data_IF_366868467613
#
_entry.id   IF_366868467613
#
_cell.length_a   1.000
_cell.length_b   1.000
_cell.length_c   1.000
_cell.angle_alpha   90.00
_cell.angle_beta   90.00
_cell.angle_gamma   90.00
#
_symmetry.space_group_name_H-M   'P 1'
#
loop_
_entity.id
_entity.type
_entity.pdbx_description
1 polymer ?
#
# COMPACT_ATOMS: atom_id res chain seq x y z
N UNK A 1 5.38 18.24 9.13
CA UNK A 1 5.45 17.71 7.92
C UNK A 1 4.70 17.27 7.28
N UNK A 2 3.91 17.81 5.88
CA UNK A 2 2.83 17.33 5.62
C UNK A 2 2.91 15.52 4.98
N UNK A 3 1.80 15.01 5.15
CA UNK A 3 2.07 13.76 3.98
C UNK A 3 2.38 13.58 2.70
N UNK A 4 2.18 14.52 1.81
CA UNK A 4 2.14 14.98 0.99
C UNK A 4 3.96 15.04 0.88
N UNK A 5 4.49 16.24 1.42
CA UNK A 5 6.37 15.97 1.04
C UNK A 5 7.00 15.13 2.22
N UNK A 6 6.52 14.21 2.94
CA UNK A 6 6.81 12.87 3.46
C UNK A 6 7.22 11.82 2.01
N UNK A 7 5.70 11.88 1.32
CA UNK A 7 5.42 10.95 0.17
C UNK A 7 6.69 11.67 -0.96
N UNK A 8 6.70 13.00 -1.52
CA UNK A 8 7.81 13.17 -2.22
C UNK A 8 8.48 13.14 -2.05
N UNK A 9 9.51 12.74 -0.99
CA UNK A 9 11.07 12.92 -0.47
C UNK A 9 11.48 11.22 -0.75
N UNK A 10 9.89 10.80 0.00
CA UNK A 10 10.12 9.01 -0.52
C UNK A 10 10.56 8.65 -1.77
N UNK A 11 9.58 9.69 -2.89
CA UNK A 11 9.38 8.59 -4.50
C UNK A 11 10.87 9.77 -5.09
N UNK A 12 11.40 10.82 -4.65
CA UNK A 12 12.29 11.67 -4.86
C UNK A 12 13.74 11.49 -4.86
N UNK A 13 13.82 10.71 -3.34
CA UNK A 13 15.15 10.63 -2.93
C UNK A 13 15.30 8.78 -2.26
N UNK A 14 14.25 8.50 -1.39
CA UNK A 14 14.64 7.47 -1.32
C UNK A 14 14.51 6.01 -2.38
N UNK A 15 13.23 6.22 -3.16
CA UNK A 15 13.18 4.95 -4.27
C UNK A 15 13.97 4.77 -5.21
N UNK A 16 15.00 6.06 -5.77
CA UNK A 16 16.46 6.71 -6.56
C UNK A 16 17.41 5.83 -5.75
N UNK A 17 17.43 6.08 -4.43
CA UNK A 17 18.88 5.90 -3.48
C UNK A 17 18.40 4.42 -3.56
N UNK A 18 17.56 3.98 -2.86
CA UNK A 18 17.50 2.33 -2.41
C UNK A 18 16.62 0.99 -3.74
N UNK A 19 16.44 1.92 -4.42
CA UNK A 19 16.14 0.81 -5.54
C UNK A 19 16.75 1.17 -7.35
N UNK A 20 18.28 1.84 -6.85
CA UNK A 20 19.31 2.33 -7.97
C UNK A 20 18.92 0.99 -9.03
N UNK A 21 19.05 1.01 -10.19
CA UNK A 21 18.97 0.38 -11.06
C UNK A 21 18.38 -1.09 -11.03
N UNK A 22 17.38 -1.08 -10.16
CA UNK A 22 17.12 -2.66 -10.06
C UNK A 22 16.54 -3.28 -11.19
N UNK A 23 16.13 -2.30 -12.26
CA UNK A 23 15.82 -2.46 -13.91
C UNK A 23 16.65 -3.70 -14.21
N UNK A 24 18.22 -3.55 -14.28
CA UNK A 24 18.66 -4.26 -14.89
C UNK A 24 19.50 -6.07 -14.06
N UNK A 25 18.92 -5.93 -12.87
CA UNK A 25 19.26 -7.25 -12.29
C UNK A 25 18.14 -8.25 -13.57
N UNK A 26 18.93 -9.50 -13.40
CA UNK A 26 18.22 -10.71 -13.50
C UNK A 26 16.89 -11.04 -13.25
N UNK A 27 16.59 -12.66 -13.36
CA UNK A 27 15.52 -13.03 -12.32
C UNK A 27 15.92 -12.37 -10.95
N UNK A 28 15.18 -11.54 -10.14
CA UNK A 28 15.01 -11.79 -9.07
C UNK A 28 14.27 -13.07 -7.84
N UNK A 29 15.25 -13.60 -7.39
CA UNK A 29 14.40 -14.51 -6.76
C UNK A 29 13.47 -13.98 -5.39
N UNK A 30 12.53 -14.85 -5.10
CA UNK A 30 11.64 -14.93 -4.06
C UNK A 30 12.13 -13.90 -2.56
N UNK A 31 13.28 -14.77 -1.92
CA UNK A 31 13.88 -14.17 -0.89
C UNK A 31 14.68 -12.49 -1.67
N UNK A 32 14.85 -12.34 -2.27
CA UNK A 32 15.44 -10.92 -2.83
C UNK A 32 14.28 -10.09 -2.71
N UNK A 33 13.17 -10.50 -3.18
CA UNK A 33 12.10 -9.46 -3.33
C UNK A 33 11.76 -9.04 -1.91
N UNK A 34 11.65 -10.11 -1.24
CA UNK A 34 10.93 -10.37 0.59
C UNK A 34 11.56 -9.27 1.04
N UNK A 35 13.03 -9.10 1.17
CA UNK A 35 14.47 -8.46 1.45
C UNK A 35 13.85 -6.96 1.18
N UNK A 36 14.01 -6.88 0.32
CA UNK A 36 13.42 -5.46 -0.63
C UNK A 36 12.18 -4.61 -0.04
N UNK A 37 11.16 -5.68 -0.42
CA UNK A 37 10.05 -5.46 0.18
C UNK A 37 10.02 -5.32 1.77
N UNK A 38 10.86 -5.58 2.72
CA UNK A 38 10.63 -5.76 3.80
C UNK A 38 11.85 -4.12 4.19
N UNK A 39 12.70 -3.69 3.38
CA UNK A 39 13.01 -2.33 3.33
C UNK A 39 12.12 -1.27 3.48
N UNK A 40 11.36 -1.18 1.76
CA UNK A 40 10.41 -0.71 1.45
C UNK A 40 9.13 -0.21 2.75
N UNK A 41 8.50 -1.69 3.22
CA UNK A 41 8.01 -1.44 4.08
C UNK A 41 8.47 -1.16 5.62
N UNK A 42 9.63 -1.08 5.96
CA UNK A 42 10.24 -0.59 7.45
C UNK A 42 10.11 1.62 6.92
N UNK A 43 10.35 1.51 5.76
CA UNK A 43 10.57 2.98 5.44
C UNK A 43 9.31 3.66 5.55
N UNK A 44 8.22 2.83 4.64
CA UNK A 44 6.79 3.56 4.63
C UNK A 44 6.16 3.71 6.15
N UNK A 45 6.11 2.41 6.66
CA UNK A 45 5.60 2.38 8.54
C UNK A 45 6.19 3.67 8.65
N UNK A 46 7.74 3.86 8.58
CA UNK A 46 8.41 5.22 9.91
C UNK A 46 7.85 6.27 9.10
N UNK A 47 7.66 6.73 7.95
CA UNK A 47 6.60 8.05 7.23
C UNK A 47 5.24 7.85 8.01
N UNK A 48 4.61 6.57 8.05
CA UNK A 48 2.97 6.97 8.07
C UNK A 48 3.46 6.95 9.55
N UNK A 49 4.19 7.06 10.39
CA UNK A 49 4.33 6.45 12.21
C UNK A 49 3.39 5.63 12.37
N UNK A 50 3.10 4.34 11.53
CA UNK A 50 2.55 3.19 11.93
C UNK A 50 3.18 2.08 12.91
N UNK A 51 2.41 1.37 13.18
CA UNK A 51 2.92 0.19 14.88
C UNK A 51 3.48 -0.90 13.61
N UNK A 52 4.58 -1.48 13.99
CA UNK A 52 5.06 -2.98 13.61
C UNK A 52 4.22 -3.85 13.22
N UNK A 53 2.88 -3.68 13.85
CA UNK A 53 1.65 -4.64 13.61
C UNK A 53 1.10 -4.48 12.24
N UNK A 54 0.99 -3.39 11.90
CA UNK A 54 0.45 -3.26 10.67
C UNK A 54 0.75 -3.76 9.05
N UNK A 55 -0.40 -3.98 8.43
CA UNK A 55 -0.10 -5.74 7.48
C UNK A 55 0.64 -4.41 6.49
N UNK A 56 1.43 -5.20 5.90
CA UNK A 56 2.29 -4.17 4.42
C UNK A 56 1.61 -3.68 3.43
N UNK A 57 0.58 -4.91 3.15
CA UNK A 57 -0.29 -4.53 2.04
C UNK A 57 -1.45 -3.78 2.16
N UNK A 58 -1.93 -3.60 3.66
CA UNK A 58 -2.54 -2.19 4.18
C UNK A 58 -1.97 -1.02 3.97
N UNK A 59 -0.55 -0.94 4.12
CA UNK A 59 -0.09 0.65 3.85
C UNK A 59 0.02 0.16 2.14
N UNK A 60 -0.02 -0.17 1.59
CA UNK A 60 0.44 -0.69 -0.32
C UNK A 60 -1.20 -0.19 -0.55
N UNK A 61 -2.08 -0.50 -0.12
CA UNK A 61 -3.83 -0.81 -0.02
C UNK A 61 -4.19 0.84 -0.40
N UNK A 62 -3.59 1.53 0.74
CA UNK A 62 -3.84 3.07 1.52
C UNK A 62 -2.96 4.06 0.78
N UNK A 63 -1.67 4.00 0.68
CA UNK A 63 -0.72 4.80 -0.25
C UNK A 63 -0.91 4.95 -1.52
N UNK A 64 -1.77 3.45 -2.38
CA UNK A 64 -1.26 3.35 -3.83
C UNK A 64 0.01 3.24 -4.27
N UNK A 65 1.31 2.72 -3.17
CA UNK A 65 2.72 3.17 -3.60
C UNK A 65 3.01 1.57 -4.33
N UNK A 66 3.47 1.53 -5.24
CA UNK A 66 3.86 0.16 -5.66
C UNK A 66 4.85 -0.53 -5.28
N UNK A 67 4.14 -2.06 -4.78
CA UNK A 67 5.57 -2.81 -4.09
C UNK A 67 6.44 -3.20 -5.57
N UNK A 68 7.70 -3.28 -4.31
CA UNK A 68 9.19 -3.29 -5.05
C UNK A 68 9.05 -4.31 -6.10
N UNK A 69 8.53 -5.76 -6.14
CA UNK A 69 8.35 -6.45 -7.44
C UNK A 69 7.78 -5.39 -8.70
N UNK A 70 6.68 -5.08 -8.19
CA UNK A 70 5.85 -4.26 -9.52
C UNK A 70 6.41 -3.00 -10.30
N UNK A 71 7.44 -2.32 -9.23
CA UNK A 71 8.43 -1.73 -9.66
C UNK A 71 9.17 -1.70 -10.70
N UNK A 72 9.73 -3.35 -9.67
CA UNK A 72 10.55 -3.50 -10.97
C UNK A 72 10.49 -4.01 -11.91
N UNK A 73 9.07 -4.58 -12.33
CA UNK A 73 8.42 -5.28 -13.18
C UNK A 73 8.55 -4.14 -14.24
N UNK A 74 7.94 -2.84 -14.22
CA UNK A 74 7.84 -1.68 -14.87
C UNK A 74 8.82 -1.33 -15.53
N UNK A 75 9.91 -0.94 -14.82
CA UNK A 75 11.08 -0.65 -14.76
C UNK A 75 11.74 -0.98 -15.65
N UNK A 76 11.86 -2.75 -15.64
CA UNK A 76 12.43 -3.53 -16.74
C UNK A 76 11.98 -3.49 -17.76
N UNK A 77 10.41 -3.11 -17.89
CA UNK A 77 9.53 -3.08 -19.19
C UNK A 77 9.68 -2.36 -20.47
N UNK A 78 9.82 -0.87 -19.78
CA UNK A 78 10.29 0.53 -20.09
C UNK A 78 11.84 0.33 -20.71
N UNK A 79 12.87 0.01 -19.74
CA UNK A 79 13.98 -0.39 -20.95
C UNK A 79 14.35 -1.37 -21.53
N UNK A 80 13.41 -2.79 -21.21
CA UNK A 80 13.55 -3.17 -22.59
C UNK A 80 12.97 -2.52 -23.79
N UNK A 81 11.72 -2.37 -23.43
CA UNK A 81 11.61 -1.49 -24.92
C UNK A 81 12.42 -0.18 -25.44
N UNK A 82 12.85 0.54 -24.41
CA UNK A 82 14.19 1.59 -24.59
C UNK A 82 15.60 1.13 -25.40
N UNK A 83 15.86 -0.01 -25.38
CA UNK A 83 16.74 -0.94 -25.57
C UNK A 83 16.52 -1.40 -27.69
N UNK A 84 14.70 -2.38 -26.93
CA UNK A 84 14.79 -2.38 -28.62
C UNK A 84 14.30 -1.49 -29.62
N UNK A 85 14.00 -0.34 -29.41
CA UNK A 85 13.91 0.85 -29.90
C UNK A 85 15.14 1.67 -30.56
N UNK A 86 15.81 1.42 -29.71
CA UNK A 86 17.36 2.36 -29.74
C UNK A 86 17.82 2.00 -31.30
N UNK A 87 19.18 2.59 -31.84
CA UNK A 87 19.61 2.04 -32.71
C UNK A 87 20.10 0.79 -33.21
N UNK A 88 20.21 0.21 -34.15
CA UNK A 88 20.16 -1.44 -34.90
C UNK A 88 21.82 -1.31 -34.03
N UNK A 89 22.56 -0.61 -34.40
CA UNK A 89 24.10 -0.36 -33.87
C UNK A 89 24.51 -0.73 -32.29
N UNK A 90 23.43 -0.68 -31.98
CA UNK A 90 23.98 -0.88 -30.54
C UNK A 90 24.42 -2.73 -29.63
N UNK A 91 25.51 -2.95 -29.30
CA UNK A 91 25.69 -4.40 -28.71
C UNK A 91 24.55 -4.50 -27.90
N UNK A 92 24.06 -3.65 -26.89
CA UNK A 92 22.72 -3.76 -26.06
C UNK A 92 21.53 -4.48 -26.71
N UNK A 93 21.25 -4.05 -27.89
CA UNK A 93 20.30 -4.24 -28.91
C UNK A 93 20.43 -5.97 -29.05
N UNK A 94 21.74 -6.22 -30.11
CA UNK A 94 22.04 -7.81 -30.00
C UNK A 94 21.88 -9.08 -29.29
N UNK A 95 22.76 -8.43 -27.87
CA UNK A 95 22.89 -9.40 -26.72
C UNK A 95 21.08 -9.41 -26.14
N UNK A 96 20.58 -8.69 -26.39
CA UNK A 96 19.40 -8.64 -25.49
C UNK A 96 18.63 -9.77 -26.48
N UNK A 97 18.51 -9.66 -27.77
CA UNK A 97 17.88 -10.17 -28.81
C UNK A 97 18.22 -11.40 -28.83
N UNK A 98 19.73 -11.74 -28.80
CA UNK A 98 19.99 -12.92 -28.62
C UNK A 98 19.48 -13.84 -27.31
N UNK A 99 19.15 -13.59 -25.75
CA UNK A 99 18.86 -14.19 -24.88
C UNK A 99 17.51 -14.03 -24.70
N UNK A 100 16.70 -13.49 -25.76
CA UNK A 100 15.43 -13.70 -25.89
C UNK A 100 14.78 -14.93 -26.94
N UNK A 101 15.87 -14.61 -27.84
CA UNK A 101 16.22 -15.79 -28.69
C UNK A 101 16.79 -17.00 -27.89
N UNK A 102 17.54 -17.40 -27.42
CA UNK A 102 18.25 -18.26 -26.92
C UNK A 102 18.17 -18.40 -25.39
N UNK A 103 17.09 -18.02 -24.15
CA UNK A 103 16.62 -17.59 -23.09
C UNK A 103 17.80 -18.67 -22.03
N UNK A 104 18.66 -18.61 -21.87
CA UNK A 104 19.27 -19.18 -20.60
C UNK A 104 18.87 -18.99 -19.16
N UNK A 105 18.78 -19.87 -17.75
CA UNK A 105 18.39 -19.66 -16.74
C UNK A 105 18.92 -18.33 -16.04
N UNK A 106 17.92 -17.51 -15.44
CA UNK A 106 18.72 -16.75 -14.53
C UNK A 106 18.88 -15.15 -15.44
N UNK A 107 18.31 -15.21 -16.89
CA UNK A 107 19.26 -14.08 -17.61
C UNK A 107 18.52 -13.03 -17.84
N UNK A 108 18.83 -11.60 -17.92
CA UNK A 108 17.80 -10.77 -17.90
C UNK A 108 16.76 -10.62 -18.90
N UNK A 109 16.93 -11.53 -19.79
CA UNK A 109 16.24 -11.73 -21.13
C UNK A 109 14.62 -12.45 -20.64
N UNK A 110 15.09 -13.69 -20.01
CA UNK A 110 14.44 -14.64 -19.86
C UNK A 110 13.02 -13.81 -18.19
N UNK A 111 13.98 -12.61 -17.37
CA UNK A 111 13.18 -11.94 -16.67
C UNK A 111 12.12 -11.16 -17.47
N UNK A 112 12.40 -10.64 -18.30
CA UNK A 112 11.43 -10.10 -19.31
C UNK A 112 10.60 -10.66 -20.41
N UNK A 113 10.90 -11.87 -20.46
CA UNK A 113 9.53 -12.78 -21.24
C UNK A 113 8.40 -13.15 -19.95
N UNK A 114 9.25 -13.24 -18.86
CA UNK A 114 8.26 -13.94 -17.30
C UNK A 114 7.23 -12.90 -17.58
N UNK A 115 7.74 -11.60 -17.13
CA UNK A 115 6.94 -10.40 -16.77
C UNK A 115 6.13 -10.34 -18.17
N UNK A 116 6.28 -10.31 -19.29
CA UNK A 116 5.39 -10.06 -20.34
C UNK A 116 4.60 -11.81 -20.62
N UNK A 117 4.69 -12.52 -20.08
CA UNK A 117 4.06 -14.07 -19.66
C UNK A 117 2.79 -13.07 -18.64
N UNK A 118 3.17 -12.77 -17.33
CA UNK A 118 2.15 -12.27 -16.85
C UNK A 118 1.68 -11.40 -16.49
N UNK A 119 1.91 -10.52 -17.66
CA UNK A 119 1.06 -8.98 -18.13
C UNK A 119 -0.03 -9.35 -19.10
N UNK A 120 0.29 -10.13 -19.98
CA UNK A 120 -0.23 -10.64 -21.28
C UNK A 120 0.36 -9.84 -22.66
N UNK A 121 1.55 -9.44 -22.16
CA UNK A 121 2.13 -8.34 -23.27
C UNK A 121 2.86 -9.41 -24.53
N UNK A 122 2.78 -8.98 -25.92
CA UNK A 122 3.38 -9.26 -27.05
C UNK A 122 4.76 -8.86 -27.19
N UNK A 123 5.88 -9.54 -27.27
CA UNK A 123 7.32 -9.05 -27.33
C UNK A 123 7.22 -8.01 -28.68
N UNK A 124 6.45 -8.45 -29.81
CA UNK A 124 6.30 -8.14 -31.20
C UNK A 124 5.36 -6.48 -30.93
N UNK A 125 4.23 -6.73 -30.27
CA UNK A 125 3.67 -5.09 -30.12
C UNK A 125 4.66 -4.29 -29.06
N UNK A 126 4.92 -4.70 -28.26
CA UNK A 126 6.15 -3.85 -27.79
C UNK A 126 7.24 -2.97 -28.27
N UNK A 127 7.60 -3.67 -29.36
CA UNK A 127 8.54 -3.00 -30.38
C UNK A 127 7.99 -1.75 -31.26
N UNK A 128 6.66 -1.91 -31.58
CA UNK A 128 5.81 -1.15 -32.41
C UNK A 128 5.21 -0.03 -31.54
N UNK A 129 4.61 -0.26 -29.99
CA UNK A 129 4.38 0.79 -29.14
C UNK A 129 5.34 2.25 -28.85
N UNK A 130 4.49 3.40 -29.15
CA UNK A 130 5.20 4.31 -28.27
C UNK A 130 5.51 4.21 -27.00
N UNK A 131 5.90 5.10 -26.68
CA UNK A 131 7.05 5.37 -25.24
C UNK A 131 5.64 5.27 -24.55
N UNK A 132 4.93 6.59 -25.16
CA UNK A 132 3.79 6.76 -23.58
C UNK A 132 2.69 5.42 -23.71
N UNK A 133 2.08 5.01 -24.70
CA UNK A 133 1.49 4.21 -24.76
C UNK A 133 1.86 3.11 -23.89
N UNK A 134 2.99 2.26 -24.17
CA UNK A 134 3.38 1.37 -23.16
C UNK A 134 3.49 1.89 -22.16
N UNK A 135 3.69 2.93 -21.61
CA UNK A 135 3.88 3.51 -20.36
C UNK A 135 2.20 3.59 -19.34
N UNK A 136 1.28 3.96 -20.47
CA UNK A 136 -0.01 3.61 -19.81
C UNK A 136 -0.68 2.34 -19.64
N UNK A 137 -0.11 1.28 -20.85
CA UNK A 137 -0.67 -0.10 -21.09
C UNK A 137 -0.19 -0.88 -19.43
N UNK A 138 0.94 -0.56 -19.14
CA UNK A 138 1.48 -1.69 -18.18
C UNK A 138 1.39 -0.63 -16.83
N UNK A 139 1.12 -0.02 -16.33
CA UNK A 139 0.83 0.50 -15.22
C UNK A 139 -0.66 0.16 -15.24
N UNK A 140 -1.65 0.45 -16.15
CA UNK A 140 -2.98 -0.36 -16.37
C UNK A 140 -2.78 -2.31 -15.68
N UNK A 141 -2.39 -2.46 -16.29
CA UNK A 141 -1.99 -3.85 -15.76
C UNK A 141 -1.38 -4.27 -14.22
N UNK A 142 -0.55 -3.55 -13.81
CA UNK A 142 0.15 -3.42 -12.72
C UNK A 142 -0.81 -2.87 -11.56
N UNK A 143 -1.82 -1.87 -11.79
CA UNK A 143 -2.57 -1.64 -10.89
C UNK A 143 -3.88 -2.63 -10.92
N UNK A 144 -4.13 -3.21 -11.65
CA UNK A 144 -4.91 -4.70 -11.66
C UNK A 144 -4.04 -5.54 -11.14
N UNK A 145 -2.85 -6.20 -11.37
CA UNK A 145 -2.28 -7.32 -9.96
C UNK A 145 -2.37 -6.89 -8.83
N UNK A 146 -1.86 -5.43 -8.38
CA UNK A 146 -1.91 -4.87 -7.46
C UNK A 146 -3.19 -4.96 -6.51
N UNK A 147 -4.29 -4.30 -7.45
CA UNK A 147 -5.79 -5.05 -6.66
C UNK A 147 -6.51 -6.32 -6.60
N UNK A 148 -5.95 -6.85 -7.53
CA UNK A 148 -6.16 -8.56 -7.73
C UNK A 148 -5.54 -9.06 -6.01
N UNK A 149 -4.44 -8.67 -5.78
CA UNK A 149 -3.86 -9.07 -4.56
C UNK A 149 -4.11 -8.37 -3.44
N UNK A 150 -4.77 -7.22 -3.80
CA UNK A 150 -5.41 -6.82 -2.17
C UNK A 150 -6.37 -7.34 -1.71
N UNK A 151 -7.61 -7.73 -2.91
CA UNK A 151 -9.08 -8.11 -2.56
C UNK A 151 -8.42 -9.81 -2.01
N UNK A 152 -7.25 -10.58 -2.44
CA UNK A 152 -7.17 -11.44 -2.15
C UNK A 152 -6.29 -11.30 -0.35
N UNK A 153 -5.65 -10.82 -0.27
CA UNK A 153 -5.17 -10.02 1.17
C UNK A 153 -6.30 -10.00 2.19
N UNK A 154 -7.64 -9.38 1.65
CA UNK A 154 -8.50 -8.95 2.53
C UNK A 154 -9.35 -10.05 3.13
N UNK A 155 -9.12 -11.08 2.21
CA UNK A 155 -10.08 -12.83 2.64
C UNK A 155 -9.58 -12.80 3.65
N UNK A 156 -8.16 -13.08 3.61
CA UNK A 156 -6.78 -13.44 4.76
C UNK A 156 -6.66 -12.71 5.86
N UNK A 157 -6.95 -11.49 5.58
CA UNK A 157 -6.82 -10.01 6.91
C UNK A 157 -8.38 -9.37 6.88
N UNK A 158 -8.56 -9.91 8.59
CA UNK A 158 -9.71 -8.99 8.68
C UNK A 158 -9.09 -7.18 9.31
N UNK A 159 -7.94 -6.76 9.30
CA UNK A 159 -6.71 -5.75 9.42
C UNK A 159 -7.32 -4.71 8.20
N UNK A 160 -7.59 -5.63 6.82
CA UNK A 160 -7.72 -5.10 5.62
C UNK A 160 -9.21 -4.70 5.66
N UNK A 161 -10.37 -5.02 5.86
CA UNK A 161 -11.27 -4.91 6.23
C UNK A 161 -12.21 -3.58 5.15
N UNK A 162 -11.79 -2.63 6.04
CA UNK A 162 -12.14 -1.39 5.17
C UNK A 162 -11.62 -0.51 3.99
N UNK A 163 -10.59 -1.14 4.00
CA UNK A 163 -9.60 -0.34 3.01
C UNK A 163 -10.41 -0.94 1.39
N UNK A 164 -10.52 -0.27 0.30
CA UNK A 164 -11.21 -0.61 -1.09
C UNK A 164 -9.80 -1.16 -1.65
N UNK A 165 -8.62 -0.77 -1.69
CA UNK A 165 -7.33 -1.24 -2.44
C UNK A 165 -7.09 -0.32 -3.73
N UNK A 166 -8.15 0.64 -3.64
CA UNK A 166 -8.25 1.72 -5.32
C UNK A 166 -7.02 2.52 -5.66
N UNK A 167 -5.84 2.22 -5.07
CA UNK A 167 -5.13 3.56 -5.16
C UNK A 167 -4.55 4.27 -3.61
N UNK A 168 -3.82 5.30 -3.90
CA UNK A 168 -3.54 6.39 -3.09
C UNK A 168 -5.12 6.89 -2.85
N UNK A 169 -5.49 7.03 -1.53
CA UNK A 169 -6.63 7.77 -1.50
C UNK A 169 -6.14 9.14 -0.96
N UNK A 170 -7.73 9.89 -1.35
CA UNK A 170 -7.71 11.22 -1.61
C UNK A 170 -7.17 12.01 -0.01
N UNK A 171 -8.01 11.64 1.08
CA UNK A 171 -7.70 11.92 2.18
C UNK A 171 -6.15 12.21 2.76
N UNK A 172 -5.29 11.28 2.14
CA UNK A 172 -4.05 11.04 2.31
C UNK A 172 -3.11 12.77 1.73
N UNK A 173 -4.12 13.72 0.81
CA UNK A 173 -3.49 14.77 0.16
C UNK A 173 -4.50 15.76 0.69
N UNK A 174 -5.83 15.65 1.25
CA UNK A 174 -6.43 16.96 1.91
C UNK A 174 -6.54 17.19 3.40
N UNK A 175 -6.03 16.27 4.28
CA UNK A 175 -5.95 16.36 5.56
C UNK A 175 -4.84 16.29 6.55
N UNK A 176 -4.90 16.84 7.19
CA UNK A 176 -3.20 17.15 8.09
C UNK A 176 -2.97 15.40 8.54
N UNK A 177 -1.62 15.49 8.75
CA UNK A 177 -0.53 14.31 8.84
C UNK A 177 -1.71 13.42 9.63
N UNK A 178 -1.66 13.93 11.23
CA UNK A 178 -1.97 13.47 12.34
C UNK A 178 -3.46 12.50 11.66
N UNK A 179 -4.52 13.66 11.27
CA UNK A 179 -5.48 13.11 11.02
C UNK A 179 -5.96 12.11 9.69
N UNK A 180 -4.86 12.18 8.74
CA UNK A 180 -4.91 10.53 7.46
C UNK A 180 -4.15 9.57 8.48
N UNK A 181 -2.97 9.77 9.09
CA UNK A 181 -2.33 8.57 9.66
C UNK A 181 -3.69 8.15 11.17
N UNK A 182 -4.59 8.72 11.66
CA UNK A 182 -5.94 7.97 12.29
C UNK A 182 -6.87 7.75 11.88
N UNK A 183 -7.18 8.03 10.52
CA UNK A 183 -8.19 7.45 9.63
C UNK A 183 -7.52 6.03 9.20
N UNK A 184 -6.22 5.98 8.39
CA UNK A 184 -5.84 4.68 8.28
C UNK A 184 -5.44 4.24 9.04
N UNK A 185 -5.51 4.06 10.34
CA UNK A 185 -5.13 3.49 11.70
C UNK A 185 -6.75 2.74 11.55
N UNK A 186 -8.28 3.31 11.62
CA UNK A 186 -8.85 3.45 11.65
C UNK A 186 -9.51 2.13 10.32
N UNK A 187 -9.26 2.51 9.22
CA UNK A 187 -9.16 1.70 7.90
C UNK A 187 -8.57 0.11 7.92
N UNK A 188 -7.78 0.31 8.59
CA UNK A 188 -6.80 -0.85 8.57
C UNK A 188 -6.99 -1.48 10.01
N UNK A 189 -7.99 -1.50 11.25
CA UNK A 189 -8.37 -1.97 12.36
C UNK A 189 -7.10 -2.06 13.27
N UNK A 190 -6.91 -0.95 13.06
CA UNK A 190 -5.15 -0.55 13.69
C UNK A 190 -5.49 0.67 15.01
N UNK A 191 -6.82 1.06 15.73
CA UNK A 191 -7.07 1.75 16.49
C UNK A 191 -6.65 1.13 17.70
N UNK A 192 -6.34 2.09 18.74
CA UNK A 192 -6.11 1.33 20.27
C UNK A 192 -7.49 0.85 21.16
N UNK A 193 -7.99 -0.09 20.20
CA UNK A 193 -9.36 -0.69 20.67
C UNK A 193 -9.31 -2.01 21.21
N UNK A 194 -10.05 -2.31 22.60
CA UNK A 194 -9.87 -3.98 22.96
C UNK A 194 -9.68 -4.68 21.73
N UNK A 195 -10.96 -4.73 20.53
CA UNK A 195 -11.04 -5.80 20.06
C UNK A 195 -10.26 -6.16 19.01
N UNK A 196 -9.54 -4.89 18.61
CA UNK A 196 -8.23 -4.72 17.97
C UNK A 196 -6.84 -5.10 18.54
N UNK A 197 -6.74 -5.84 19.81
CA UNK A 197 -5.31 -6.19 20.26
C UNK A 197 -6.15 -6.95 21.50
N UNK A 198 -7.11 -8.18 21.39
CA UNK A 198 -7.35 -8.90 22.16
C UNK A 198 -6.65 -9.89 23.23
N UNK A 199 -5.29 -9.77 22.65
CA UNK A 199 -4.07 -10.60 23.40
C UNK A 199 -3.65 -9.83 24.41
N UNK A 200 -4.50 -8.70 24.54
CA UNK A 200 -3.47 -7.49 25.13
C UNK A 200 -4.12 -7.07 26.94
N UNK A 201 -5.48 -7.58 26.58
CA UNK A 201 -6.52 -6.85 27.29
C UNK A 201 -7.71 -8.62 27.34
N UNK A 202 -7.89 -8.38 28.67
CA UNK A 202 -8.52 -9.17 29.47
C UNK A 202 -10.00 -9.61 29.25
N UNK A 203 -10.82 -8.76 28.44
CA UNK A 203 -12.05 -8.50 27.69
C UNK A 203 -12.02 -7.98 26.89
N UNK A 204 -12.53 -7.94 25.74
CA UNK A 204 -12.84 -7.36 24.87
C UNK A 204 -14.04 -6.06 24.42
N UNK A 205 -14.95 -5.70 25.91
CA UNK A 205 -15.66 -4.93 26.11
C UNK A 205 -15.60 -3.19 25.92
N UNK A 206 -16.41 -2.50 25.39
CA UNK A 206 -15.96 -1.46 25.40
C UNK A 206 -16.43 -0.66 26.68
N UNK A 207 -15.03 0.32 26.98
CA UNK A 207 -15.47 0.68 28.02
C UNK A 207 -16.17 1.96 28.46
N UNK A 208 -16.43 2.41 27.48
CA UNK A 208 -17.53 3.82 27.33
C UNK A 208 -18.97 3.06 27.53
N UNK A 209 -19.51 1.74 27.14
CA UNK A 209 -20.93 1.43 27.31
C UNK A 209 -20.96 0.61 27.71
N UNK A 210 -19.51 -0.61 27.83
CA UNK A 210 -20.00 -1.75 28.40
C UNK A 210 -20.80 -2.67 28.40
N UNK A 211 -21.52 -2.80 27.34
CA UNK A 211 -22.39 -3.76 26.06
C UNK A 211 -22.16 -4.47 25.21
N UNK A 212 -20.87 -3.77 24.15
CA UNK A 212 -20.36 -4.44 23.33
C UNK A 212 -19.06 -4.49 23.43
N UNK A 213 -18.29 -5.27 22.40
CA UNK A 213 -17.30 -5.01 21.65
C UNK A 213 -16.62 -3.90 21.52
N UNK A 214 -15.39 -3.77 21.91
CA UNK A 214 -14.85 -2.27 20.98
C UNK A 214 -14.20 -2.52 20.26
N UNK A 215 -14.55 -2.26 19.07
CA UNK A 215 -14.14 -2.23 18.16
C UNK A 215 -14.37 -0.94 16.93
N UNK A 216 -13.81 -0.98 15.86
CA UNK A 216 -13.74 0.14 15.09
C UNK A 216 -15.11 0.03 14.52
N UNK A 217 -15.82 -0.58 14.19
CA UNK A 217 -17.74 -0.74 13.76
C UNK A 217 -18.24 -0.04 15.00
N UNK A 218 -17.85 -0.74 15.92
CA UNK A 218 -18.78 -0.18 17.34
C UNK A 218 -18.53 1.37 17.82
N UNK A 219 -17.20 2.03 17.55
CA UNK A 219 -17.19 3.51 17.79
C UNK A 219 -18.52 3.66 17.00
N UNK A 220 -18.48 3.88 15.92
CA UNK A 220 -19.62 4.51 14.98
C UNK A 220 -21.27 4.80 15.72
N UNK A 221 -21.09 2.85 16.38
CA UNK A 221 -22.50 2.63 16.76
C UNK A 221 -22.41 3.02 18.19
N UNK A 222 -21.15 3.33 19.29
CA UNK A 222 -21.41 3.39 20.55
C UNK A 222 -22.54 4.30 21.27
N UNK A 223 -23.85 3.99 21.95
CA UNK A 223 -24.28 4.96 22.48
C UNK A 223 -23.64 6.05 23.04
N UNK A 224 -22.99 5.54 23.71
CA UNK A 224 -21.56 6.74 24.65
C UNK A 224 -21.57 8.08 23.78
N UNK A 225 -21.23 7.48 22.55
CA UNK A 225 -20.48 8.67 21.66
C UNK A 225 -21.26 9.12 20.24
N UNK A 226 -22.80 8.77 20.74
CA UNK A 226 -23.95 9.60 20.08
C UNK A 226 -23.80 10.72 19.94
N UNK A 227 -23.58 11.27 21.06
CA UNK A 227 -23.30 13.06 21.10
C UNK A 227 -22.51 13.63 20.52
N UNK A 228 -21.38 12.94 20.06
CA UNK A 228 -20.11 13.82 19.00
C UNK A 228 -20.19 13.00 17.99
N UNK A 229 -21.12 12.33 17.56
CA UNK A 229 -21.06 11.62 16.18
C UNK A 229 -22.44 12.49 15.50
N UNK A 230 -22.50 14.04 15.54
CA UNK A 230 -23.69 14.59 15.14
C UNK A 230 -23.93 14.37 13.33
N UNK A 231 -23.24 13.92 12.81
CA UNK A 231 -23.82 13.82 11.47
C UNK A 231 -23.76 12.52 11.12
N UNK A 232 -24.22 11.50 12.36
CA UNK A 232 -24.79 9.98 12.07
C UNK A 232 -23.89 9.16 11.44
N UNK A 233 -22.45 9.36 11.42
CA UNK A 233 -21.35 8.47 10.44
C UNK A 233 -21.59 7.04 10.54
N UNK A 234 -20.97 6.28 9.71
CA UNK A 234 -21.49 4.73 9.81
C UNK A 234 -19.86 4.63 9.52
N UNK A 235 -19.49 3.42 10.39
CA UNK A 235 -18.09 2.87 9.69
C UNK A 235 -18.16 2.83 8.13
N UNK A 236 -18.79 2.30 7.10
CA UNK A 236 -18.66 2.68 5.54
C UNK A 236 -17.97 4.02 5.15
N UNK A 237 -18.25 5.29 6.19
CA UNK A 237 -17.21 6.39 5.73
C UNK A 237 -16.01 6.18 5.96
N UNK A 238 -15.13 5.26 6.20
CA UNK A 238 -13.79 4.97 6.03
C UNK A 238 -13.37 4.40 4.67
N UNK A 239 -14.46 4.34 3.91
CA UNK A 239 -14.16 4.02 2.48
C UNK A 239 -13.86 5.16 1.68
N UNK A 240 -14.62 6.46 1.99
CA UNK A 240 -14.60 7.71 1.40
C UNK A 240 -14.21 8.89 2.82
N UNK A 241 -13.31 8.82 3.83
CA UNK A 241 -13.28 9.18 4.80
C UNK A 241 -12.69 10.59 4.22
N UNK A 242 -13.88 11.86 5.57
CA UNK A 242 -13.78 13.28 5.27
C UNK A 242 -13.09 14.04 6.19
N UNK A 243 -12.76 14.93 6.52
CA UNK A 243 -12.56 15.96 7.70
C UNK A 243 -13.57 15.44 8.58
N UNK A 244 -14.76 15.26 8.77
CA UNK A 244 -15.96 15.13 9.79
C UNK A 244 -15.34 13.58 10.36
N UNK A 245 -15.12 12.71 9.81
CA UNK A 245 -14.92 11.26 9.89
C UNK A 245 -13.53 11.53 10.95
N UNK A 246 -12.44 12.23 10.26
CA UNK A 246 -11.07 12.33 10.88
C UNK A 246 -11.51 13.05 12.54
N UNK A 247 -12.46 14.23 12.66
CA UNK A 247 -12.67 14.89 13.92
C UNK A 247 -13.79 13.67 14.63
N UNK A 248 -14.34 13.23 14.32
CA UNK A 248 -15.54 12.29 15.16
C UNK A 248 -13.99 11.05 15.94
N UNK A 249 -13.34 10.49 14.81
CA UNK A 249 -12.07 9.54 15.38
C UNK A 249 -11.15 10.11 16.58
N UNK A 250 -11.08 11.51 15.93
CA UNK A 250 -10.01 11.92 17.20
C UNK A 250 -10.91 12.37 18.77
N UNK A 251 -12.10 12.37 18.63
CA UNK A 251 -12.82 13.16 19.67
C UNK A 251 -13.05 11.78 20.41
N UNK A 252 -13.45 10.36 19.44
CA UNK A 252 -13.22 9.36 20.35
C UNK A 252 -12.60 8.65 21.01
N UNK A 253 -11.45 8.34 20.54
CA UNK A 253 -10.26 7.92 21.45
C UNK A 253 -9.93 8.90 22.19
N UNK A 254 -10.09 10.39 22.27
CA UNK A 254 -9.51 10.49 23.44
C UNK A 254 -10.10 10.34 24.48
N UNK A 255 -11.80 10.49 24.33
CA UNK A 255 -12.58 9.77 25.41
C UNK A 255 -12.33 8.32 25.98
N UNK A 256 -12.06 7.51 25.01
CA UNK A 256 -11.37 6.53 25.16
C UNK A 256 -10.47 6.38 26.14
N UNK A 257 -9.45 7.16 25.88
CA UNK A 257 -7.93 7.24 26.49
C UNK A 257 -8.08 7.88 28.19
N UNK A 258 -9.02 8.38 27.98
CA UNK A 258 -9.53 9.74 29.21
C UNK A 258 -10.13 8.33 30.11
N UNK A 259 -10.81 7.84 29.65
CA UNK A 259 -11.91 7.03 30.73
C UNK A 259 -10.58 5.52 31.15
N UNK A 260 -10.08 5.35 30.00
CA UNK A 260 -8.78 4.11 30.92
C UNK A 260 -8.06 4.79 31.70
N UNK A 261 -7.53 5.89 31.72
CA UNK A 261 -6.58 7.07 32.77
C UNK A 261 -7.47 6.85 34.04
N UNK A 262 -8.65 7.25 34.13
CA UNK A 262 -9.49 7.05 34.85
C UNK A 262 -9.85 6.34 35.85
N UNK A 263 -9.71 4.86 35.36
CA UNK A 263 -10.25 3.56 36.25
C UNK A 263 -8.45 3.43 36.65
N UNK A 264 -7.53 3.89 36.07
CA UNK A 264 -5.87 3.45 36.41
C UNK A 264 -5.50 4.19 37.66
N UNK A 265 -6.39 5.33 38.23
CA UNK A 265 -6.24 6.07 39.30
C UNK A 265 -7.16 5.77 40.46
N UNK A 266 -8.15 5.05 40.36
CA UNK A 266 -8.90 4.18 41.53
C UNK A 266 -8.36 2.67 41.93
#
# INVERSE_FOLDING_TARGET
MSLQVRFKIYETVVVPTVFSNIETWGVMQENEVKELESIQYKILRGILEQKMTTPYWGIIAETGIWPVRNRTEYKKIMLFHNIVTSDEKRLVKEVIEDQIRKPYKGCWGESVMEICRKYDLKLDEINLWSKQKLKKEIKEKIRNDIEKVIEIKKTEMSKLRFTDGKGKKEYMDELEAKEAMLIMRASLNMLELKGNYRSMYKDGICDLCGEEEESTEHLFDCKTLQGINSNHLKVEALEGPTKEVAKFLSAAMEIIKARRHGLQSE
#
